data_IF_466032958943
#
_entry.id   IF_466032958943
#
_cell.length_a   1.000
_cell.length_b   1.000
_cell.length_c   1.000
_cell.angle_alpha   90.00
_cell.angle_beta   90.00
_cell.angle_gamma   90.00
#
_symmetry.space_group_name_H-M   'P 1'
#
loop_
_entity.id
_entity.type
_entity.pdbx_description
1 polymer ?
#
# COMPACT_ATOMS: atom_id res chain seq x y z
N UNK A 1 -40.68 14.21 1.93
CA UNK A 1 -41.27 13.03 2.00
C UNK A 1 -40.21 12.33 3.01
N UNK A 2 -41.00 12.06 3.87
CA UNK A 2 -40.38 11.01 5.19
C UNK A 2 -38.87 10.30 5.12
N UNK A 3 -37.91 10.52 5.36
CA UNK A 3 -36.58 9.85 5.76
C UNK A 3 -37.23 8.79 6.69
N UNK A 4 -37.18 7.83 6.52
CA UNK A 4 -37.04 6.30 7.20
C UNK A 4 -35.32 6.31 7.25
N UNK A 5 -34.99 6.62 8.26
CA UNK A 5 -33.48 6.30 8.96
C UNK A 5 -33.89 4.89 9.50
N UNK A 6 -33.08 3.64 8.58
CA UNK A 6 -32.68 2.48 9.96
C UNK A 6 -32.01 2.63 10.62
N UNK A 7 -32.17 2.81 12.32
CA UNK A 7 -31.16 2.36 13.03
C UNK A 7 -30.99 1.12 13.02
N UNK A 8 -29.66 1.01 12.99
CA UNK A 8 -28.47 -0.09 12.66
C UNK A 8 -28.48 -0.49 13.90
N UNK A 9 -28.67 -1.67 15.06
CA UNK A 9 -28.34 -2.61 16.21
C UNK A 9 -26.97 -2.16 16.66
N UNK A 10 -26.35 -1.47 16.64
CA UNK A 10 -24.80 -0.89 17.05
C UNK A 10 -24.88 -0.81 18.54
N UNK A 11 -25.65 -1.18 19.48
CA UNK A 11 -25.76 -0.64 20.61
C UNK A 11 -25.18 -1.83 21.42
N UNK A 12 -25.64 -3.70 21.34
CA UNK A 12 -24.92 -4.44 22.10
C UNK A 12 -23.36 -4.41 22.06
N UNK A 13 -23.10 -4.38 20.66
CA UNK A 13 -20.85 -4.33 20.63
C UNK A 13 -20.22 -3.17 20.98
N UNK A 14 -21.19 -2.16 21.03
CA UNK A 14 -20.87 -0.99 21.92
C UNK A 14 -20.46 -0.85 23.33
N UNK A 15 -21.46 -1.71 23.82
CA UNK A 15 -21.06 -1.86 25.55
C UNK A 15 -20.72 -3.37 25.94
N UNK A 16 -20.40 -4.00 24.77
CA UNK A 16 -19.04 -5.38 25.49
C UNK A 16 -17.92 -4.90 24.76
N UNK A 17 -17.65 -3.87 23.80
CA UNK A 17 -16.29 -3.45 23.94
C UNK A 17 -16.04 -2.82 24.61
N UNK A 18 -17.00 -1.60 25.57
CA UNK A 18 -16.35 -0.36 26.24
C UNK A 18 -16.28 -1.59 28.01
N UNK A 19 -16.64 -2.35 28.19
CA UNK A 19 -16.37 -3.90 29.13
C UNK A 19 -14.79 -4.35 28.80
N UNK A 20 -14.76 -4.92 27.74
CA UNK A 20 -13.86 -5.17 27.64
C UNK A 20 -12.42 -4.13 28.00
N UNK A 21 -12.63 -3.21 27.23
CA UNK A 21 -11.49 -2.08 27.10
C UNK A 21 -11.41 -1.67 28.92
N UNK A 22 -12.48 -1.95 29.72
CA UNK A 22 -12.77 -1.60 31.25
C UNK A 22 -11.78 -2.63 32.08
N UNK A 23 -12.29 -3.84 31.70
CA UNK A 23 -11.29 -4.74 31.93
C UNK A 23 -9.54 -4.66 31.89
N UNK A 24 -9.32 -4.40 30.39
CA UNK A 24 -7.70 -4.50 30.39
C UNK A 24 -7.52 -3.14 31.07
N UNK A 25 -7.76 -2.21 31.14
CA UNK A 25 -7.29 -0.86 32.08
C UNK A 25 -7.06 -1.64 33.55
N UNK A 26 -7.73 -2.28 33.65
CA UNK A 26 -8.15 -2.68 35.23
C UNK A 26 -6.34 -3.88 35.40
N UNK A 27 -6.36 -4.74 34.52
CA UNK A 27 -5.31 -5.27 34.29
C UNK A 27 -3.46 -4.82 34.01
N UNK A 28 -4.10 -3.43 33.29
CA UNK A 28 -2.78 -2.31 32.91
C UNK A 28 -2.53 -2.15 34.64
N UNK A 29 -3.47 -1.30 35.22
CA UNK A 29 -3.34 -1.15 36.84
C UNK A 29 -2.49 -1.90 37.13
N UNK A 30 -3.23 -3.14 37.71
CA UNK A 30 -2.28 -4.24 38.22
C UNK A 30 -0.92 -4.57 37.76
N UNK A 31 -0.60 -4.52 36.38
CA UNK A 31 0.61 -4.34 35.82
C UNK A 31 1.63 -3.46 36.95
N UNK A 32 1.43 -2.07 36.23
CA UNK A 32 1.94 -0.87 36.59
C UNK A 32 1.99 -0.92 38.33
N UNK A 33 1.76 -1.03 39.30
CA UNK A 33 1.85 -1.43 40.95
C UNK A 33 2.99 -2.24 40.67
N UNK A 34 3.24 -3.73 40.05
CA UNK A 34 4.20 -4.64 40.15
C UNK A 34 5.55 -3.87 39.18
N UNK A 35 5.47 -2.78 38.65
CA UNK A 35 6.26 -2.72 37.51
C UNK A 35 7.08 -1.67 37.27
N UNK A 36 8.37 -1.09 37.92
CA UNK A 36 8.99 0.12 37.66
C UNK A 36 8.99 1.05 36.40
N UNK A 37 8.99 0.39 35.32
CA UNK A 37 8.38 1.18 34.20
C UNK A 37 7.47 1.35 34.25
N UNK A 38 6.27 1.81 35.22
CA UNK A 38 4.76 2.38 34.81
C UNK A 38 4.11 1.10 33.59
N UNK A 39 4.30 -0.11 33.53
CA UNK A 39 3.53 -1.04 32.58
C UNK A 39 4.17 -1.33 31.22
N UNK A 40 5.26 -0.27 30.86
CA UNK A 40 6.06 -0.10 29.87
C UNK A 40 7.33 -0.42 29.84
N UNK A 41 8.22 -1.30 30.08
CA UNK A 41 9.31 -1.67 30.27
C UNK A 41 10.13 -1.84 28.87
N UNK A 42 11.12 -1.12 28.79
CA UNK A 42 11.92 -1.06 27.66
C UNK A 42 13.04 -1.78 27.68
N UNK A 43 13.56 -2.28 28.26
CA UNK A 43 15.04 -2.92 28.69
C UNK A 43 14.76 -4.58 27.63
N UNK A 44 13.62 -4.93 27.07
CA UNK A 44 13.76 -5.87 26.23
C UNK A 44 14.11 -5.86 24.96
N UNK A 45 15.75 -6.34 24.39
CA UNK A 45 16.42 -6.28 23.50
C UNK A 45 15.59 -7.24 22.29
N UNK A 46 15.39 -6.64 21.17
CA UNK A 46 15.11 -8.00 19.91
C UNK A 46 16.15 -8.22 18.91
N UNK A 47 16.48 -9.11 19.12
CA UNK A 47 17.72 -9.80 18.25
C UNK A 47 17.52 -10.20 16.90
N UNK A 48 16.04 -11.13 17.02
CA UNK A 48 16.00 -11.67 15.80
C UNK A 48 14.44 -11.39 15.28
N UNK A 49 14.23 -12.11 13.80
CA UNK A 49 12.83 -11.51 13.24
C UNK A 49 12.27 -12.76 13.24
N UNK A 50 11.03 -13.41 13.26
CA UNK A 50 10.11 -14.12 12.54
C UNK A 50 10.38 -14.98 11.16
N UNK A 51 10.42 -14.08 10.48
CA UNK A 51 11.13 -14.24 8.78
C UNK A 51 12.41 -15.32 8.85
N UNK A 52 13.35 -14.42 9.15
CA UNK A 52 14.71 -14.72 9.27
C UNK A 52 14.93 -16.17 10.27
N UNK A 53 14.35 -16.32 11.16
CA UNK A 53 14.24 -18.05 12.05
C UNK A 53 13.41 -18.81 11.00
N UNK A 54 12.72 -18.50 10.16
CA UNK A 54 11.61 -19.41 9.72
C UNK A 54 12.30 -19.70 8.24
N UNK A 55 13.49 -18.92 7.50
CA UNK A 55 13.88 -18.73 6.45
C UNK A 55 15.53 -20.04 6.64
N UNK A 56 16.05 -19.69 8.09
CA UNK A 56 17.03 -20.08 8.62
C UNK A 56 17.10 -21.80 8.95
N UNK A 57 15.46 -22.00 9.56
CA UNK A 57 15.62 -23.23 10.23
C UNK A 57 14.46 -23.82 9.65
N UNK A 58 13.54 -23.37 8.86
CA UNK A 58 12.17 -23.82 8.77
C UNK A 58 12.11 -25.44 7.77
N UNK A 59 13.06 -25.41 7.60
CA UNK A 59 13.50 -26.96 6.69
C UNK A 59 14.47 -28.27 7.86
N UNK A 60 14.73 -27.55 8.82
CA UNK A 60 15.78 -28.34 9.68
C UNK A 60 14.67 -29.24 10.24
N UNK A 61 15.22 -30.78 10.45
CA UNK A 61 14.17 -31.48 11.36
C UNK A 61 14.45 -31.26 13.09
N UNK A 62 13.30 -32.11 14.05
CA UNK A 62 13.40 -31.20 15.05
C UNK A 62 14.71 -31.91 15.83
N UNK A 63 15.76 -32.68 15.65
CA UNK A 63 16.96 -33.53 16.14
C UNK A 63 17.57 -32.15 15.90
N UNK A 64 17.41 -32.03 14.60
CA UNK A 64 18.67 -31.03 13.98
C UNK A 64 18.51 -29.21 15.05
N UNK A 65 17.37 -29.37 15.33
CA UNK A 65 16.96 -27.55 16.52
C UNK A 65 17.32 -28.07 17.55
N UNK A 66 17.35 -29.47 18.16
CA UNK A 66 17.52 -29.49 19.65
C UNK A 66 19.34 -29.85 19.85
N UNK A 67 20.07 -29.95 18.92
CA UNK A 67 21.44 -29.89 18.89
C UNK A 67 21.88 -28.57 18.73
N UNK A 68 21.31 -27.55 18.30
CA UNK A 68 21.64 -26.25 17.84
C UNK A 68 21.75 -25.48 19.14
N UNK A 69 20.68 -25.98 20.00
CA UNK A 69 20.39 -25.03 21.42
C UNK A 69 20.56 -23.50 20.93
N UNK A 70 20.04 -22.98 20.26
CA UNK A 70 20.29 -21.40 20.52
C UNK A 70 19.51 -20.82 20.69
N UNK A 71 19.88 -19.47 21.29
CA UNK A 71 18.53 -18.69 22.09
C UNK A 71 18.33 -17.55 21.11
N UNK A 72 16.83 -17.74 20.75
CA UNK A 72 16.34 -16.35 20.24
C UNK A 72 15.65 -15.55 20.61
N UNK A 73 15.84 -14.37 20.63
CA UNK A 73 15.07 -13.26 21.54
C UNK A 73 14.10 -12.59 20.39
N UNK A 74 12.97 -12.68 20.75
CA UNK A 74 11.57 -12.15 19.28
C UNK A 74 10.73 -11.15 20.33
N UNK A 75 10.06 -10.13 19.66
CA UNK A 75 9.25 -9.38 20.31
C UNK A 75 8.38 -9.06 19.19
N UNK A 76 7.10 -8.98 19.39
CA UNK A 76 6.14 -8.84 18.48
C UNK A 76 4.83 -9.03 19.01
N UNK A 77 3.16 -8.67 18.46
CA UNK A 77 1.95 -8.68 18.98
C UNK A 77 1.76 -10.24 19.29
N UNK A 78 0.92 -10.30 20.11
CA UNK A 78 -0.06 -11.58 20.71
C UNK A 78 -1.10 -11.18 19.43
N UNK A 79 -0.95 -12.47 18.56
CA UNK A 79 -2.19 -12.10 17.54
C UNK A 79 -3.11 -13.55 17.85
N UNK A 80 -2.53 -14.81 18.64
CA UNK A 80 -3.76 -16.04 19.18
C UNK A 80 -3.18 -16.31 20.33
N UNK A 81 -3.78 -17.04 21.36
CA UNK A 81 -3.36 -17.88 22.65
C UNK A 81 -3.74 -19.32 22.28
N UNK A 82 -3.57 -20.09 21.95
CA UNK A 82 -3.85 -21.77 22.08
C UNK A 82 -3.14 -22.24 23.10
N UNK A 83 -3.93 -22.71 24.54
CA UNK A 83 -3.01 -23.99 25.54
C UNK A 83 -2.10 -22.94 25.53
N UNK A 84 -0.75 -23.58 25.34
CA UNK A 84 0.87 -23.65 25.80
C UNK A 84 0.84 -22.67 24.54
N UNK A 85 0.72 -22.34 23.55
CA UNK A 85 1.27 -21.66 22.21
C UNK A 85 0.59 -20.31 22.37
N UNK A 86 1.39 -19.17 22.07
CA UNK A 86 1.67 -17.79 21.53
C UNK A 86 1.59 -17.72 20.48
N UNK A 87 1.01 -16.96 19.38
CA UNK A 87 1.17 -16.72 17.73
C UNK A 87 1.57 -15.13 17.81
N UNK A 88 2.90 -15.02 17.97
CA UNK A 88 3.33 -13.84 17.84
C UNK A 88 3.75 -13.11 16.29
N UNK A 89 3.15 -12.27 16.12
CA UNK A 89 3.59 -11.24 15.03
C UNK A 89 4.35 -10.30 14.89
N UNK A 90 5.51 -10.26 14.64
CA UNK A 90 6.67 -9.46 13.90
C UNK A 90 6.16 -8.18 12.86
N UNK A 91 7.32 -7.53 12.57
CA UNK A 91 6.80 -6.77 11.00
C UNK A 91 7.87 -7.52 9.49
N UNK A 92 8.00 -8.56 10.37
CA UNK A 92 8.42 -9.95 8.96
C UNK A 92 7.61 -11.05 9.11
N UNK A 93 7.23 -11.53 10.07
CA UNK A 93 5.87 -12.34 9.99
C UNK A 93 5.16 -12.96 11.06
N UNK A 94 5.37 -14.40 11.36
CA UNK A 94 4.72 -14.96 12.29
C UNK A 94 5.44 -16.16 13.59
N UNK A 95 5.83 -15.64 14.13
CA UNK A 95 6.18 -17.59 14.94
C UNK A 95 5.63 -17.66 16.52
N UNK A 96 5.50 -18.90 16.67
CA UNK A 96 4.84 -19.79 18.19
C UNK A 96 6.05 -19.29 19.09
N UNK A 97 5.74 -18.84 20.26
CA UNK A 97 5.77 -18.91 22.06
C UNK A 97 5.14 -20.30 22.38
N UNK A 98 6.12 -20.81 23.10
CA UNK A 98 5.92 -22.09 23.85
C UNK A 98 6.09 -21.92 25.49
N UNK A 99 5.11 -21.99 26.20
CA UNK A 99 5.59 -22.27 27.58
C UNK A 99 4.37 -22.97 28.50
N UNK A 100 4.96 -24.47 28.59
CA UNK A 100 4.15 -25.54 29.43
C UNK A 100 4.08 -25.01 30.71
N UNK A 101 2.65 -25.56 31.16
CA UNK A 101 2.20 -25.07 32.70
C UNK A 101 2.74 -25.58 33.80
N UNK A 102 3.54 -26.88 33.44
CA UNK A 102 4.03 -27.07 34.57
C UNK A 102 5.76 -26.71 34.68
N UNK A 103 6.39 -26.67 33.91
CA UNK A 103 8.24 -26.33 33.46
C UNK A 103 8.16 -24.77 33.75
N UNK A 104 7.46 -23.94 32.75
CA UNK A 104 7.20 -22.71 32.86
C UNK A 104 6.27 -21.88 33.57
N UNK A 105 6.19 -22.22 34.92
CA UNK A 105 5.02 -21.93 35.96
C UNK A 105 4.79 -20.54 35.86
N UNK A 106 6.50 -19.70 36.22
CA UNK A 106 6.23 -18.20 36.45
C UNK A 106 5.33 -17.48 34.94
N UNK A 107 6.27 -18.37 33.82
CA UNK A 107 6.24 -17.20 32.57
C UNK A 107 4.13 -17.31 32.46
N UNK A 108 3.36 -18.93 32.61
CA UNK A 108 2.47 -18.74 32.49
C UNK A 108 1.40 -17.97 33.87
N UNK A 109 1.78 -17.72 34.71
CA UNK A 109 1.21 -16.83 35.78
C UNK A 109 0.92 -15.93 34.75
N UNK A 110 2.04 -15.64 34.48
CA UNK A 110 1.82 -14.26 34.10
C UNK A 110 0.90 -13.87 32.55
N UNK A 111 0.75 -14.98 32.00
CA UNK A 111 -0.78 -14.90 30.88
C UNK A 111 -2.28 -14.55 31.32
N UNK A 112 -2.47 -14.89 32.61
CA UNK A 112 -3.37 -14.09 33.14
C UNK A 112 -4.06 -12.87 32.99
N UNK A 113 -2.74 -12.13 32.86
CA UNK A 113 -3.18 -10.56 32.33
C UNK A 113 -3.02 -9.72 30.75
N UNK A 114 -2.43 -11.28 29.61
CA UNK A 114 -2.41 -11.02 28.24
C UNK A 114 -3.64 -11.13 27.93
N UNK A 115 -3.52 -10.47 26.97
CA UNK A 115 -5.28 -10.24 25.97
C UNK A 115 -4.28 -10.28 24.50
N UNK A 116 -5.01 -10.91 23.81
CA UNK A 116 -4.66 -10.21 22.33
C UNK A 116 -4.79 -9.03 21.45
N UNK A 117 -3.02 -9.39 21.38
CA UNK A 117 -2.85 -7.38 20.61
C UNK A 117 -1.94 -6.84 21.16
N UNK A 118 -1.71 -7.39 22.75
CA UNK A 118 -0.38 -7.06 23.60
C UNK A 118 0.85 -7.46 22.29
N UNK A 119 1.88 -6.33 23.48
CA UNK A 119 3.29 -6.68 22.16
C UNK A 119 3.97 -7.16 23.85
N UNK A 120 4.40 -8.36 23.43
CA UNK A 120 5.71 -9.12 23.89
C UNK A 120 6.84 -9.17 23.04
N UNK A 121 8.01 -9.59 24.38
CA UNK A 121 9.43 -9.78 24.45
C UNK A 121 9.15 -11.64 24.85
N UNK A 122 9.88 -12.03 23.98
CA UNK A 122 10.16 -13.67 24.58
C UNK A 122 11.20 -14.01 24.30
N UNK A 123 12.52 -14.57 25.05
CA UNK A 123 13.77 -15.22 25.09
C UNK A 123 13.53 -16.90 25.22
N UNK A 124 14.50 -17.83 24.55
CA UNK A 124 14.25 -18.89 24.58
C UNK A 124 14.81 -19.63 23.52
N UNK A 125 15.15 -21.10 23.48
CA UNK A 125 15.39 -22.02 22.90
C UNK A 125 14.87 -21.96 21.49
N UNK A 126 15.01 -22.28 19.96
CA UNK A 126 13.99 -22.93 19.14
C UNK A 126 14.15 -24.12 19.17
N UNK A 127 12.79 -24.37 18.83
CA UNK A 127 12.49 -26.27 18.53
C UNK A 127 11.36 -26.14 17.56
N UNK A 128 10.62 -28.00 16.91
CA UNK A 128 9.70 -27.93 16.39
C UNK A 128 8.87 -28.42 16.66
N UNK A 129 7.83 -28.04 16.30
CA UNK A 129 5.99 -28.96 17.01
C UNK A 129 6.14 -30.35 15.75
N UNK A 130 5.36 -31.15 16.63
CA UNK A 130 4.84 -33.04 15.90
C UNK A 130 4.45 -32.00 14.90
N UNK A 131 4.01 -31.50 13.99
CA UNK A 131 3.21 -30.36 12.85
C UNK A 131 4.10 -29.64 12.07
N UNK A 132 5.27 -29.41 12.20
CA UNK A 132 6.15 -29.11 11.82
C UNK A 132 6.33 -27.82 11.73
N UNK A 133 5.69 -26.96 12.75
CA UNK A 133 5.98 -25.38 13.38
C UNK A 133 6.82 -25.31 13.74
N UNK A 134 7.53 -23.94 13.80
CA UNK A 134 8.49 -24.02 14.45
C UNK A 134 8.00 -22.73 15.66
N UNK A 135 8.47 -23.27 17.06
CA UNK A 135 8.30 -22.37 17.89
C UNK A 135 9.68 -22.12 19.02
N UNK A 136 9.37 -20.95 19.53
CA UNK A 136 10.29 -20.45 21.23
C UNK A 136 10.13 -21.04 22.07
N UNK A 137 10.63 -22.24 22.40
CA UNK A 137 10.67 -22.57 24.01
C UNK A 137 11.38 -21.52 24.88
N UNK A 138 10.44 -21.02 25.80
CA UNK A 138 10.71 -19.77 26.47
C UNK A 138 10.62 -20.02 27.95
N UNK A 139 12.41 -19.80 27.65
CA UNK A 139 12.98 -19.36 28.90
C UNK A 139 12.68 -17.46 29.93
N UNK A 140 12.64 -16.54 28.78
CA UNK A 140 12.22 -15.59 28.93
C UNK A 140 11.15 -14.86 28.92
N UNK A 141 9.99 -14.05 29.27
CA UNK A 141 8.62 -13.64 29.24
C UNK A 141 8.82 -12.16 29.54
N UNK A 142 8.36 -11.26 28.84
CA UNK A 142 7.94 -9.79 29.34
C UNK A 142 7.36 -9.19 28.52
N UNK A 143 5.91 -8.45 28.95
CA UNK A 143 4.60 -7.82 28.68
C UNK A 143 5.27 -6.35 28.40
N UNK A 144 5.53 -6.04 26.85
CA UNK A 144 5.99 -4.62 26.80
C UNK A 144 5.17 -3.77 26.68
N UNK A 145 3.94 -3.80 25.91
CA UNK A 145 3.06 -3.14 25.60
C UNK A 145 1.69 -3.98 25.87
N UNK A 146 0.43 -3.28 26.97
CA UNK A 146 -0.82 -3.58 27.22
C UNK A 146 -1.59 -2.70 25.88
N UNK A 147 -2.43 -3.72 25.54
CA UNK A 147 -3.40 -3.15 24.24
C UNK A 147 -4.54 -2.87 24.77
N UNK A 148 -5.13 -1.63 25.08
CA UNK A 148 -6.74 -1.57 25.75
C UNK A 148 -7.55 -1.46 24.85
N UNK A 149 -7.06 -1.85 23.38
CA UNK A 149 -8.48 -2.07 22.86
C UNK A 149 -8.62 -3.55 22.08
N UNK A 150 -10.05 -4.07 21.81
CA UNK A 150 -9.65 -5.56 21.52
C UNK A 150 -9.60 -5.25 19.91
N UNK A 151 -8.72 -6.15 19.29
CA UNK A 151 -8.56 -6.05 17.92
C UNK A 151 -10.26 -6.64 17.06
N UNK A 152 -10.22 -6.20 16.17
CA UNK A 152 -11.57 -6.47 15.43
C UNK A 152 -11.84 -8.23 15.71
N UNK A 153 -12.64 -9.10 15.23
CA UNK A 153 -12.90 -10.10 15.22
C UNK A 153 -12.22 -10.77 13.85
N UNK A 154 -11.60 -11.67 13.82
CA UNK A 154 -10.60 -12.63 12.53
C UNK A 154 -11.47 -12.98 11.57
N UNK A 155 -12.71 -13.19 11.95
CA UNK A 155 -13.46 -13.83 10.41
C UNK A 155 -14.63 -12.44 10.09
N UNK A 156 -14.58 -11.40 10.62
CA UNK A 156 -15.16 -10.33 9.96
C UNK A 156 -14.20 -9.11 8.98
N UNK A 157 -13.46 -9.40 9.86
CA UNK A 157 -12.11 -8.60 9.20
C UNK A 157 -12.33 -7.29 9.33
N UNK A 158 -11.75 -6.21 8.88
CA UNK A 158 -12.33 -4.64 8.62
C UNK A 158 -12.05 -5.01 7.12
N UNK A 159 -13.65 -5.83 6.93
CA UNK A 159 -14.12 -6.00 5.43
C UNK A 159 -14.75 -4.27 5.10
N UNK A 160 -15.15 -3.23 6.08
CA UNK A 160 -15.07 -1.95 5.50
C UNK A 160 -13.92 -1.20 5.06
N UNK A 161 -14.39 -0.80 4.13
CA UNK A 161 -13.35 -0.37 2.98
C UNK A 161 -13.04 1.42 3.93
N UNK A 162 -13.90 2.00 3.89
CA UNK A 162 -13.83 3.34 4.95
C UNK A 162 -13.23 3.39 5.99
N UNK A 163 -13.43 2.22 7.19
CA UNK A 163 -12.41 1.55 8.14
C UNK A 163 -11.51 1.39 7.76
N UNK A 164 -11.04 0.69 6.87
CA UNK A 164 -9.20 0.40 6.64
C UNK A 164 -8.94 1.57 6.18
N UNK A 165 -9.34 2.69 5.45
CA UNK A 165 -8.36 4.09 5.50
C UNK A 165 -8.67 4.72 6.38
N UNK A 166 -9.70 4.76 7.41
CA UNK A 166 -9.55 5.66 8.51
C UNK A 166 -8.86 4.94 9.86
N UNK A 167 -8.48 3.80 10.09
CA UNK A 167 -7.81 3.36 10.71
C UNK A 167 -6.69 1.79 10.23
N UNK A 168 -6.00 2.90 9.51
CA UNK A 168 -4.86 2.32 8.58
C UNK A 168 -3.65 1.72 9.71
N UNK A 169 -3.84 2.01 10.77
CA UNK A 169 -2.73 1.32 11.94
C UNK A 169 -3.83 -0.37 12.52
N UNK A 170 -4.48 -0.39 12.43
CA UNK A 170 -5.07 -1.40 12.55
C UNK A 170 -5.67 -2.53 11.30
N UNK A 171 -6.01 -1.63 10.07
CA UNK A 171 -5.62 -2.69 8.78
C UNK A 171 -4.52 -3.12 8.83
N UNK A 172 -3.35 -2.44 8.97
CA UNK A 172 -1.70 -3.22 8.72
C UNK A 172 -1.68 -4.11 10.00
N UNK A 173 -2.70 -4.54 11.41
CA UNK A 173 -2.46 -5.26 12.03
C UNK A 173 -2.82 -6.61 11.74
N UNK A 174 -3.71 -6.27 11.57
CA UNK A 174 -4.68 -7.34 10.64
C UNK A 174 -4.22 -8.01 9.65
N UNK A 175 -4.17 -7.66 8.28
CA UNK A 175 -4.52 -8.01 7.20
C UNK A 175 -2.82 -7.68 6.43
N UNK A 176 -2.24 -8.66 6.48
CA UNK A 176 -1.60 -9.30 5.70
C UNK A 176 -1.16 -8.95 4.06
N UNK A 177 -2.08 -8.86 3.33
CA UNK A 177 -2.32 -7.97 2.20
C UNK A 177 -2.15 -6.70 1.87
N UNK A 178 -2.40 -5.67 2.92
CA UNK A 178 -1.70 -4.48 3.23
C UNK A 178 -0.84 -4.15 3.58
N UNK A 179 -0.14 -5.09 4.41
CA UNK A 179 1.32 -5.05 4.61
C UNK A 179 2.18 -5.12 3.37
N UNK A 180 1.69 -6.19 3.05
CA UNK A 180 2.64 -6.27 1.59
C UNK A 180 2.14 -5.60 0.70
N UNK A 181 1.88 -4.95 0.36
CA UNK A 181 1.04 -4.05 -0.54
C UNK A 181 2.15 -2.42 -0.43
N UNK A 182 2.25 -2.38 1.16
CA UNK A 182 3.42 -1.00 1.30
C UNK A 182 4.41 -1.60 1.75
N UNK A 183 5.05 -2.70 1.84
CA UNK A 183 6.30 -2.88 1.32
C UNK A 183 6.34 -3.06 -0.18
N UNK A 184 6.00 -3.81 -0.96
CA UNK A 184 5.67 -3.52 -2.25
C UNK A 184 6.19 -2.21 -3.20
N UNK A 185 5.10 -1.43 -2.26
CA UNK A 185 5.34 -0.22 -2.96
C UNK A 185 6.44 0.82 -2.49
N UNK A 186 6.88 0.15 -1.15
CA UNK A 186 8.19 1.20 -0.92
C UNK A 186 9.28 0.93 -1.90
N UNK A 187 9.19 -1.18 -2.13
CA UNK A 187 10.36 -1.27 -3.36
C UNK A 187 10.29 -1.39 -4.63
N UNK A 188 9.04 -0.52 -4.85
CA UNK A 188 9.05 0.18 -6.76
C UNK A 188 9.57 1.59 -6.34
N UNK A 189 9.09 2.42 -5.10
CA UNK A 189 9.59 3.60 -5.27
C UNK A 189 11.14 3.73 -5.65
N UNK A 190 11.63 3.02 -4.63
CA UNK A 190 13.24 3.01 -4.55
C UNK A 190 13.87 1.89 -5.89
N UNK A 191 13.28 0.83 -6.61
CA UNK A 191 13.69 0.56 -7.96
C UNK A 191 13.69 1.69 -8.63
N UNK A 192 12.27 2.66 -8.73
CA UNK A 192 12.23 3.51 -9.79
C UNK A 192 13.92 4.48 -9.46
N UNK A 193 13.99 5.02 -8.20
CA UNK A 193 14.97 5.91 -7.49
C UNK A 193 16.50 5.32 -8.36
N UNK A 194 16.77 3.74 -8.30
CA UNK A 194 17.83 3.41 -8.50
C UNK A 194 17.83 3.27 -10.01
N UNK A 195 16.73 2.55 -10.87
CA UNK A 195 17.04 2.42 -12.20
C UNK A 195 17.30 3.77 -12.82
N UNK A 196 16.78 5.07 -12.12
CA UNK A 196 17.25 6.23 -12.96
C UNK A 196 18.59 6.92 -12.33
N UNK A 197 19.00 7.11 -11.09
CA UNK A 197 20.38 7.10 -10.70
C UNK A 197 21.63 6.43 -11.44
N UNK A 198 21.62 5.11 -12.07
CA UNK A 198 21.90 4.16 -12.82
C UNK A 198 22.47 4.75 -14.16
N UNK A 199 21.46 5.61 -14.78
CA UNK A 199 21.43 6.24 -16.14
C UNK A 199 22.00 7.61 -15.64
N UNK A 200 22.41 7.97 -14.76
CA UNK A 200 22.79 9.60 -14.46
C UNK A 200 21.75 10.20 -14.85
N UNK A 201 20.56 9.95 -14.29
CA UNK A 201 19.68 11.07 -14.16
C UNK A 201 19.98 11.14 -12.21
N UNK A 202 19.85 12.95 -12.11
CA UNK A 202 20.11 13.61 -10.87
C UNK A 202 18.98 13.61 -10.54
N UNK A 203 18.62 13.26 -9.31
CA UNK A 203 17.45 12.99 -8.17
C UNK A 203 17.40 14.58 -7.72
N UNK A 204 16.22 15.57 -8.31
CA UNK A 204 16.16 17.09 -7.59
C UNK A 204 14.92 17.19 -6.55
N UNK A 205 14.98 18.25 -5.92
CA UNK A 205 13.79 18.82 -5.06
C UNK A 205 13.26 20.16 -5.61
N UNK A 206 12.43 20.07 -6.10
CA UNK A 206 11.38 21.65 -6.70
C UNK A 206 10.58 22.18 -5.55
N UNK A 207 10.52 23.77 -5.14
CA UNK A 207 9.47 23.97 -4.60
C UNK A 207 8.12 23.77 -4.93
N UNK A 208 7.36 22.85 -3.75
CA UNK A 208 6.00 22.68 -3.78
C UNK A 208 5.14 23.82 -3.80
N UNK A 209 5.64 25.43 -2.83
CA UNK A 209 4.71 26.67 -3.50
C UNK A 209 4.97 27.26 -4.54
N UNK A 210 4.15 27.66 -5.65
CA UNK A 210 4.59 28.27 -6.76
C UNK A 210 3.44 29.69 -6.83
N UNK A 211 3.93 30.36 -6.97
CA UNK A 211 3.50 31.77 -7.52
C UNK A 211 2.40 31.59 -8.52
N UNK A 212 3.08 30.66 -9.53
CA UNK A 212 1.88 30.34 -10.64
C UNK A 212 1.83 29.20 -11.10
N UNK A 213 0.72 28.11 -10.94
CA UNK A 213 0.46 26.50 -10.67
C UNK A 213 0.83 26.59 -12.70
N UNK A 214 1.23 25.70 -13.02
CA UNK A 214 1.16 24.75 -13.99
C UNK A 214 1.75 23.81 -14.42
N UNK A 215 1.69 23.44 -15.60
CA UNK A 215 2.70 21.61 -15.44
C UNK A 215 1.31 20.76 -16.57
N UNK A 216 -0.06 21.00 -15.63
CA UNK A 216 -1.04 20.27 -16.34
C UNK A 216 -2.47 20.78 -16.06
N UNK A 217 -3.15 20.32 -16.26
CA UNK A 217 -4.55 21.11 -16.97
C UNK A 217 -5.61 20.35 -15.41
N UNK A 218 -5.09 20.77 -14.26
CA UNK A 218 -5.84 20.43 -13.15
C UNK A 218 -6.33 21.95 -12.01
N UNK A 219 -7.25 22.19 -11.36
CA UNK A 219 -7.29 22.66 -9.94
C UNK A 219 -6.50 23.12 -8.96
N UNK A 220 -5.80 24.03 -8.52
CA UNK A 220 -5.10 24.24 -7.63
C UNK A 220 -5.68 24.15 -6.30
N UNK A 221 -4.62 23.98 -5.13
CA UNK A 221 -4.81 24.55 -3.80
C UNK A 221 -4.07 25.73 -3.72
N UNK A 222 -5.18 26.70 -3.07
CA UNK A 222 -4.40 27.89 -2.65
C UNK A 222 -4.19 28.27 -1.24
N UNK A 223 -3.14 29.14 -0.65
CA UNK A 223 -2.86 29.29 0.09
C UNK A 223 -2.16 30.77 -0.02
N UNK A 224 -1.67 31.87 1.48
CA UNK A 224 -1.39 32.36 1.41
C UNK A 224 -0.14 32.91 2.00
N UNK A 225 0.78 33.86 1.45
CA UNK A 225 2.28 33.95 2.20
C UNK A 225 1.88 35.25 3.06
N UNK A 226 1.71 34.99 4.53
CA UNK A 226 1.16 36.40 5.62
C UNK A 226 2.21 37.54 5.32
N UNK A 227 3.77 37.10 5.56
CA UNK A 227 4.79 38.05 5.31
C UNK A 227 4.83 38.79 4.18
N UNK A 228 4.60 38.53 3.07
CA UNK A 228 4.65 38.70 1.87
C UNK A 228 3.60 39.40 1.33
N UNK A 229 2.26 39.23 1.55
CA UNK A 229 1.06 39.63 1.33
C UNK A 229 0.98 39.16 0.31
N UNK A 230 1.22 37.65 -0.36
CA UNK A 230 1.16 36.98 -2.03
C UNK A 230 0.49 35.80 -1.42
N UNK A 231 -0.53 35.29 -2.72
CA UNK A 231 -1.23 34.22 -3.02
C UNK A 231 -0.39 33.20 -3.63
N UNK A 232 0.18 32.25 -2.98
CA UNK A 232 0.37 31.41 -3.65
C UNK A 232 -0.42 29.60 -3.58
N UNK A 233 0.32 29.06 -4.49
CA UNK A 233 -0.33 27.48 -5.32
C UNK A 233 0.57 26.28 -4.59
N UNK A 234 -0.36 25.54 -4.03
CA UNK A 234 0.64 24.28 -4.22
C UNK A 234 0.40 23.57 -5.64
N UNK A 235 1.77 23.07 -5.78
CA UNK A 235 2.19 22.60 -7.20
C UNK A 235 0.91 21.57 -7.83
N UNK A 236 0.78 21.96 -8.92
CA UNK A 236 -0.39 20.68 -9.66
C UNK A 236 0.73 19.39 -10.07
N UNK A 237 2.01 19.94 -10.48
CA UNK A 237 2.90 18.74 -11.49
C UNK A 237 4.26 20.05 -11.12
N UNK A 238 5.83 19.47 -11.13
CA UNK A 238 7.04 20.00 -11.27
C UNK A 238 7.96 20.26 -12.36
N UNK A 239 7.06 19.88 -13.63
CA UNK A 239 7.15 20.21 -14.83
C UNK A 239 7.72 21.39 -14.94
N UNK A 240 7.51 22.94 -14.62
CA UNK A 240 8.20 23.69 -15.29
C UNK A 240 9.08 24.32 -14.32
N UNK A 241 9.83 23.79 -13.14
CA UNK A 241 10.88 23.55 -12.44
C UNK A 241 11.90 22.69 -12.98
N UNK A 242 11.24 21.44 -13.29
CA UNK A 242 12.06 20.73 -14.24
C UNK A 242 13.14 21.06 -15.46
N UNK A 243 11.74 21.59 -16.28
CA UNK A 243 12.31 22.22 -17.32
C UNK A 243 13.38 23.50 -17.13
N UNK A 244 13.62 24.31 -16.07
CA UNK A 244 14.20 25.02 -16.02
C UNK A 244 15.91 24.44 -15.41
N UNK A 245 15.92 23.49 -14.84
CA UNK A 245 16.67 23.03 -14.52
C UNK A 245 18.00 22.39 -15.41
N UNK A 246 17.22 21.47 -16.60
CA UNK A 246 17.39 21.45 -17.91
C UNK A 246 17.85 22.65 -18.60
N UNK A 247 17.10 23.38 -18.46
CA UNK A 247 17.45 24.96 -19.67
C UNK A 247 19.33 25.50 -18.83
N UNK A 248 18.78 25.23 -17.27
CA UNK A 248 20.05 25.56 -16.32
C UNK A 248 21.39 24.68 -16.84
N UNK A 249 21.54 23.16 -17.20
CA UNK A 249 22.86 22.67 -17.76
C UNK A 249 22.85 21.12 -17.39
N UNK A 250 21.29 20.90 -16.33
CA UNK A 250 21.04 19.28 -15.75
C UNK A 250 20.79 18.79 -17.15
N UNK A 251 21.81 17.74 -17.72
CA UNK A 251 20.94 17.13 -19.12
C UNK A 251 19.86 16.11 -18.56
N UNK A 252 19.98 15.20 -17.23
CA UNK A 252 19.41 14.35 -17.03
C UNK A 252 18.14 14.61 -15.39
N UNK A 253 17.32 14.96 -15.21
CA UNK A 253 17.22 15.38 -14.26
C UNK A 253 15.56 14.09 -13.74
N UNK A 254 15.04 14.03 -12.17
CA UNK A 254 14.07 13.78 -12.19
C UNK A 254 13.62 13.83 -10.50
N UNK A 255 11.87 13.85 -10.31
CA UNK A 255 12.01 14.23 -9.02
C UNK A 255 10.68 13.49 -8.60
N UNK A 256 10.96 12.47 -7.59
CA UNK A 256 9.78 11.87 -7.13
C UNK A 256 9.39 12.84 -5.86
N UNK A 257 7.60 12.60 -5.93
CA UNK A 257 7.33 14.04 -4.68
C UNK A 257 6.22 14.35 -4.87
N UNK A 258 5.52 15.02 -3.91
CA UNK A 258 4.05 15.46 -3.65
C UNK A 258 4.08 16.44 -4.82
N UNK A 259 2.12 16.17 -5.41
CA UNK A 259 1.75 17.07 -5.88
C UNK A 259 0.08 17.28 -5.33
N UNK A 260 -0.48 17.70 -5.50
CA UNK A 260 -2.04 18.52 -5.06
C UNK A 260 -2.60 19.08 -6.35
N UNK A 261 -3.61 18.65 -6.29
CA UNK A 261 -5.18 18.53 -7.32
C UNK A 261 -6.50 18.78 -6.15
N UNK A 262 -6.84 20.35 -6.17
CA UNK A 262 -8.10 20.14 -5.89
C UNK A 262 -9.57 20.04 -6.60
N UNK A 263 -9.73 18.73 -6.52
CA UNK A 263 -10.16 18.49 -7.96
C UNK A 263 -11.59 17.05 -7.01
N UNK A 264 -12.37 16.08 -7.87
CA UNK A 264 -13.16 15.26 -7.47
C UNK A 264 -12.09 14.21 -6.84
N UNK A 265 -12.94 13.48 -5.37
CA UNK A 265 -11.88 12.17 -4.78
C UNK A 265 -12.54 11.12 -5.56
N UNK A 266 -11.82 10.23 -5.51
CA UNK A 266 -12.32 8.28 -6.10
C UNK A 266 -11.58 7.43 -5.51
N UNK A 267 -11.23 6.51 -6.00
CA UNK A 267 -10.73 5.50 -5.18
C UNK A 267 -9.52 5.19 -5.81
N UNK A 268 -9.19 6.12 -6.89
CA UNK A 268 -8.15 6.06 -7.42
C UNK A 268 -7.59 7.90 -7.98
N UNK A 269 -7.71 8.56 -7.27
CA UNK A 269 -7.66 10.21 -7.15
C UNK A 269 -7.95 10.53 -5.83
N UNK A 270 -6.96 11.12 -5.21
CA UNK A 270 -6.48 11.75 -4.23
C UNK A 270 -5.95 12.88 -4.37
N UNK A 271 -6.25 13.71 -3.52
CA UNK A 271 -6.03 15.40 -3.39
C UNK A 271 -4.55 15.39 -3.29
N UNK A 272 -4.21 14.54 -3.21
CA UNK A 272 -2.52 14.73 -2.69
C UNK A 272 -2.35 13.73 -2.89
N UNK A 273 -0.75 13.08 -3.58
CA UNK A 273 -0.66 12.32 -4.35
C UNK A 273 1.13 12.23 -4.75
N UNK A 274 2.16 11.45 -4.68
CA UNK A 274 3.14 10.95 -5.17
C UNK A 274 3.02 10.83 -6.77
N UNK A 275 3.96 11.44 -7.35
CA UNK A 275 4.27 11.55 -9.33
C UNK A 275 5.72 11.66 -8.96
N UNK A 276 6.08 11.09 -10.16
CA UNK A 276 7.38 11.01 -10.92
C UNK A 276 7.14 11.90 -11.97
N UNK A 277 8.47 12.49 -12.32
CA UNK A 277 8.41 13.15 -13.15
C UNK A 277 10.07 13.40 -13.93
N UNK A 278 10.10 12.95 -14.71
CA UNK A 278 11.97 12.84 -15.45
C UNK A 278 12.23 13.56 -16.71
N UNK A 279 12.89 14.03 -17.04
CA UNK A 279 13.53 15.13 -17.96
C UNK A 279 14.77 15.05 -18.60
N UNK A 280 15.06 14.43 -20.23
CA UNK A 280 16.25 14.25 -20.24
C UNK A 280 16.70 14.93 -21.30
N UNK A 281 17.91 15.68 -21.94
CA UNK A 281 18.05 16.66 -22.89
C UNK A 281 18.26 15.39 -23.90
N UNK A 282 18.65 16.18 -25.20
CA UNK A 282 19.05 15.81 -26.19
C UNK A 282 18.20 14.01 -26.61
N UNK A 283 17.12 14.10 -26.16
CA UNK A 283 16.79 12.76 -26.54
C UNK A 283 15.48 13.17 -26.92
N UNK A 284 14.39 12.06 -27.77
CA UNK A 284 12.84 12.54 -27.99
C UNK A 284 11.76 10.88 -27.61
N UNK A 285 10.73 11.36 -27.95
CA UNK A 285 9.87 10.26 -27.38
C UNK A 285 10.22 9.02 -27.39
N UNK A 286 10.43 8.70 -28.13
CA UNK A 286 11.16 7.35 -28.62
C UNK A 286 12.01 6.87 -27.56
N UNK A 287 12.95 7.47 -27.17
CA UNK A 287 13.53 7.52 -26.08
C UNK A 287 13.00 7.42 -24.69
N UNK A 288 11.95 7.93 -25.16
CA UNK A 288 11.49 7.74 -23.06
C UNK A 288 10.61 6.73 -23.43
N UNK A 289 9.46 6.19 -24.56
CA UNK A 289 9.24 4.82 -24.39
C UNK A 289 10.15 3.83 -24.41
N UNK A 290 11.19 3.86 -24.68
CA UNK A 290 12.18 2.99 -24.40
C UNK A 290 12.46 2.97 -22.94
N UNK A 291 12.98 3.88 -22.49
CA UNK A 291 13.40 3.87 -21.02
C UNK A 291 11.98 3.55 -19.75
N UNK A 292 10.78 4.03 -20.21
CA UNK A 292 9.64 3.95 -19.52
C UNK A 292 9.54 2.14 -19.58
N UNK A 293 9.75 1.16 -20.66
CA UNK A 293 9.41 -0.13 -21.23
C UNK A 293 10.20 -0.70 -20.10
N UNK A 294 11.69 -0.33 -20.63
CA UNK A 294 12.38 -1.13 -19.57
C UNK A 294 12.37 -0.71 -18.08
N UNK A 295 12.41 0.46 -17.30
CA UNK A 295 12.00 0.92 -16.09
C UNK A 295 10.63 0.05 -15.75
N UNK A 296 9.53 -0.10 -16.28
CA UNK A 296 8.35 -1.07 -15.65
C UNK A 296 8.79 -2.53 -15.77
N UNK A 297 9.61 -3.08 -17.02
CA UNK A 297 10.00 -4.35 -16.63
C UNK A 297 10.88 -4.64 -15.59
N UNK A 298 12.30 -3.93 -15.38
CA UNK A 298 12.95 -4.01 -14.76
C UNK A 298 12.75 -3.91 -13.26
N UNK A 299 12.00 -3.40 -12.40
CA UNK A 299 11.18 -3.06 -11.07
C UNK A 299 10.04 -4.52 -11.40
N UNK A 300 9.49 -4.57 -11.77
CA UNK A 300 8.19 -5.45 -11.48
C UNK A 300 9.50 -6.99 -11.82
N UNK A 301 10.16 -7.07 -12.60
CA UNK A 301 10.98 -8.18 -12.17
C UNK A 301 11.58 -7.78 -10.51
N UNK A 302 12.61 -7.33 -10.48
CA UNK A 302 13.41 -7.22 -9.04
C UNK A 302 12.42 -7.04 -7.82
N UNK A 303 10.83 -6.61 -8.11
CA UNK A 303 10.02 -6.35 -6.90
C UNK A 303 9.23 -7.65 -6.71
N UNK A 304 8.77 -8.12 -7.88
CA UNK A 304 7.70 -9.21 -7.95
C UNK A 304 8.60 -10.89 -8.30
N UNK A 305 10.02 -10.74 -8.65
CA UNK A 305 10.43 -11.87 -9.25
C UNK A 305 10.07 -12.18 -10.50
N UNK A 306 9.04 -11.56 -10.94
CA UNK A 306 8.20 -11.80 -12.47
C UNK A 306 7.87 -10.39 -12.94
N UNK A 307 7.63 -10.31 -14.53
CA UNK A 307 7.35 -9.30 -15.17
C UNK A 307 5.60 -9.78 -15.57
N UNK A 308 4.86 -10.74 -15.45
CA UNK A 308 3.60 -10.64 -15.94
C UNK A 308 2.88 -10.53 -14.48
N UNK A 309 1.92 -9.63 -13.96
CA UNK A 309 1.82 -9.50 -13.10
C UNK A 309 -0.36 -9.42 -13.20
N UNK A 310 -0.51 -10.30 -12.44
CA UNK A 310 -2.20 -10.68 -12.26
C UNK A 310 -2.78 -9.79 -11.11
N UNK A 311 -4.09 -9.06 -11.60
CA UNK A 311 -4.83 -8.15 -10.94
C UNK A 311 -6.00 -9.15 -11.22
N UNK A 312 -6.32 -8.95 -9.80
CA UNK A 312 -7.70 -9.92 -9.45
C UNK A 312 -8.95 -9.00 -9.19
N UNK A 313 -10.12 -8.72 -9.29
CA UNK A 313 -11.29 -8.63 -9.19
C UNK A 313 -12.12 -8.76 -8.22
N UNK A 314 -12.58 -8.88 -7.14
CA UNK A 314 -13.15 -9.80 -6.14
C UNK A 314 -14.98 -8.88 -5.98
N UNK A 315 -15.13 -9.76 -6.00
CA UNK A 315 -17.07 -9.23 -5.33
C UNK A 315 -16.77 -9.29 -3.97
N UNK A 316 -18.21 -8.25 -3.41
CA UNK A 316 -18.66 -8.23 -2.24
C UNK A 316 -18.38 -9.56 -1.13
N UNK A 317 -18.45 -10.83 -1.34
CA UNK A 317 -18.20 -11.94 -0.76
C UNK A 317 -16.72 -12.40 -0.85
N UNK A 318 -15.65 -11.52 -1.49
CA UNK A 318 -14.76 -11.97 -1.72
C UNK A 318 -13.96 -13.16 -2.69
N UNK A 319 -15.17 -13.05 -3.26
CA UNK A 319 -15.16 -14.29 -4.61
C UNK A 319 -14.06 -13.69 -5.84
N UNK A 320 -13.25 -14.09 -6.09
CA UNK A 320 -12.86 -13.57 -7.78
C UNK A 320 -13.92 -13.73 -8.97
N UNK A 321 -14.09 -12.73 -9.41
CA UNK A 321 -14.96 -12.34 -10.34
C UNK A 321 -14.20 -12.12 -11.65
N UNK A 322 -13.06 -11.57 -11.84
CA UNK A 322 -12.48 -11.25 -13.21
C UNK A 322 -10.65 -11.36 -13.01
N UNK A 323 -10.26 -11.81 -13.69
CA UNK A 323 -8.60 -12.33 -13.35
C UNK A 323 -7.70 -11.13 -14.74
N UNK A 324 -7.03 -10.78 -14.78
CA UNK A 324 -6.46 -10.45 -15.91
C UNK A 324 -4.68 -10.42 -15.49
N UNK A 325 -4.16 -10.66 -16.67
CA UNK A 325 -2.90 -10.78 -16.41
C UNK A 325 -2.07 -9.61 -17.15
N UNK A 326 -1.37 -9.23 -17.32
CA UNK A 326 -0.32 -7.70 -17.57
C UNK A 326 1.26 -8.53 -17.81
N UNK A 327 1.39 -8.62 -19.01
CA UNK A 327 2.64 -9.03 -19.23
C UNK A 327 3.99 -7.64 -19.53
N UNK A 328 4.76 -7.71 -18.70
CA UNK A 328 5.26 -6.56 -19.18
C UNK A 328 6.24 -7.09 -19.51
N UNK A 329 7.06 -7.90 -19.88
CA UNK A 329 8.56 -9.16 -20.49
C UNK A 329 8.06 -8.93 -22.01
N UNK A 330 6.74 -8.70 -23.00
CA UNK A 330 6.54 -8.67 -24.11
C UNK A 330 6.76 -7.09 -23.99
N UNK A 331 7.14 -7.07 -25.38
CA UNK A 331 7.05 -5.81 -25.93
C UNK A 331 5.98 -4.47 -25.94
N UNK A 332 5.94 -3.57 -25.77
CA UNK A 332 4.62 -2.81 -25.62
C UNK A 332 4.63 -2.31 -27.23
N UNK A 333 3.27 -2.27 -27.05
CA UNK A 333 2.23 -1.91 -28.60
C UNK A 333 2.45 -0.48 -28.44
N UNK A 334 3.34 0.30 -29.77
CA UNK A 334 3.44 1.59 -30.12
C UNK A 334 2.59 1.52 -31.03
N UNK A 335 1.26 2.64 -31.18
CA UNK A 335 0.19 2.30 -31.43
C UNK A 335 -0.03 4.22 -32.13
N UNK A 336 -0.20 4.52 -33.08
CA UNK A 336 -1.04 5.81 -33.00
C UNK A 336 -2.49 5.91 -32.25
N UNK A 337 -2.87 7.12 -32.08
CA UNK A 337 -4.65 7.04 -31.24
C UNK A 337 -5.89 6.59 -32.51
N UNK A 338 -5.34 6.36 -33.89
CA UNK A 338 -6.08 6.12 -34.64
C UNK A 338 -5.99 4.76 -34.52
N UNK A 339 -4.72 4.08 -34.55
CA UNK A 339 -4.53 2.88 -34.72
C UNK A 339 -4.91 1.91 -33.20
N UNK A 340 -4.96 2.76 -32.01
CA UNK A 340 -5.51 2.29 -31.02
C UNK A 340 -6.87 1.80 -31.08
N UNK A 341 -7.78 2.91 -31.41
CA UNK A 341 -8.97 2.97 -31.69
C UNK A 341 -9.22 1.44 -32.67
N UNK A 342 -9.01 1.70 -33.77
CA UNK A 342 -8.90 1.03 -34.63
C UNK A 342 -8.45 -0.87 -34.34
N UNK A 343 -7.66 -0.85 -33.39
CA UNK A 343 -7.47 -1.90 -32.86
C UNK A 343 -8.62 -2.56 -31.79
N UNK A 344 -8.09 -1.70 -30.70
CA UNK A 344 -9.09 -2.03 -29.28
C UNK A 344 -10.52 -1.73 -29.64
N UNK A 345 -11.17 -0.98 -30.48
CA UNK A 345 -12.54 -1.32 -30.76
C UNK A 345 -13.14 -2.10 -31.69
N UNK A 346 -12.39 -3.22 -31.90
CA UNK A 346 -12.91 -4.14 -32.71
C UNK A 346 -13.57 -5.05 -32.30
N UNK A 347 -13.94 -5.30 -30.86
CA UNK A 347 -14.75 -6.29 -30.12
C UNK A 347 -16.00 -5.16 -29.07
N UNK A 348 -15.88 -3.85 -30.02
CA UNK A 348 -16.96 -2.99 -29.14
C UNK A 348 -18.16 -3.38 -30.15
N UNK A 349 -19.52 -3.32 -29.27
CA UNK A 349 -20.43 -3.44 -29.93
C UNK A 349 -21.09 -2.22 -30.99
N UNK A 350 -20.25 -1.40 -31.11
CA UNK A 350 -20.28 -0.23 -32.24
C UNK A 350 -18.99 -0.44 -33.29
N UNK A 351 -18.72 -1.47 -32.92
CA UNK A 351 -17.41 -1.47 -33.87
C UNK A 351 -17.19 -1.22 -35.74
N UNK A 352 -18.57 -1.92 -35.94
CA UNK A 352 -19.21 -1.43 -37.24
C UNK A 352 -19.05 -0.32 -37.85
N UNK A 353 -19.06 1.16 -36.65
CA UNK A 353 -19.10 2.24 -37.00
C UNK A 353 -18.06 3.01 -37.21
N UNK A 354 -16.93 2.00 -36.15
CA UNK A 354 -15.57 2.74 -37.21
C UNK A 354 -15.14 3.05 -38.60
N UNK A 355 -14.73 3.86 -39.08
CA UNK A 355 -14.00 4.03 -40.25
C UNK A 355 -12.74 4.83 -40.34
N UNK A 356 -12.26 4.70 -40.47
CA UNK A 356 -10.51 4.39 -40.83
C UNK A 356 -10.37 5.61 -41.37
N UNK A 357 -11.10 5.95 -42.84
CA UNK A 357 -10.42 7.32 -43.27
C UNK A 357 -11.39 8.81 -42.88
N UNK A 358 -12.39 8.29 -42.16
CA UNK A 358 -12.54 9.19 -41.30
C UNK A 358 -11.54 9.81 -40.08
N UNK A 359 -11.36 8.39 -39.31
CA UNK A 359 -10.30 8.87 -38.07
C UNK A 359 -9.28 9.44 -38.62
N UNK A 360 -8.56 8.95 -39.45
CA UNK A 360 -7.23 9.84 -40.23
C UNK A 360 -7.23 10.96 -40.84
N UNK A 361 -8.28 11.50 -40.65
CA UNK A 361 -8.77 13.15 -41.69
C UNK A 361 -9.36 13.70 -40.50
N UNK A 362 -10.11 13.68 -39.42
CA UNK A 362 -10.77 14.50 -38.20
C UNK A 362 -11.00 15.80 -38.32
N UNK A 363 -10.04 16.45 -39.35
CA UNK A 363 -10.42 17.92 -39.31
C UNK A 363 -11.59 18.35 -40.50
N UNK A 364 -11.37 17.34 -41.44
CA UNK A 364 -12.23 17.50 -42.36
C UNK A 364 -13.87 16.46 -42.68
N UNK A 365 -13.56 15.60 -41.88
CA UNK A 365 -14.97 14.96 -41.14
C UNK A 365 -15.64 14.85 -39.95
N UNK A 366 -15.30 16.08 -39.01
CA UNK A 366 -15.43 16.71 -37.51
C UNK A 366 -16.93 15.83 -37.72
N UNK A 367 -17.95 15.98 -38.78
CA UNK A 367 -19.56 15.87 -38.12
C UNK A 367 -19.79 13.73 -38.14
N UNK A 368 -18.87 13.24 -38.70
CA UNK A 368 -18.32 11.93 -38.85
C UNK A 368 -17.72 11.82 -37.34
N UNK A 369 -16.64 12.16 -37.10
CA UNK A 369 -16.36 11.98 -35.72
C UNK A 369 -16.95 11.90 -34.32
N UNK A 370 -17.94 12.75 -34.65
CA UNK A 370 -18.82 12.96 -33.51
C UNK A 370 -20.40 11.91 -33.59
N UNK A 371 -20.67 11.37 -34.79
CA UNK A 371 -21.13 10.25 -34.78
C UNK A 371 -20.77 9.09 -34.68
N UNK A 372 -19.77 8.56 -35.04
CA UNK A 372 -18.66 7.43 -34.39
C UNK A 372 -18.82 7.88 -32.90
N UNK A 373 -18.17 8.93 -32.18
CA UNK A 373 -18.04 9.03 -30.65
C UNK A 373 -19.53 8.50 -29.94
N UNK A 374 -20.19 9.17 -30.72
CA UNK A 374 -21.80 8.78 -30.39
C UNK A 374 -22.14 7.45 -30.26
N UNK A 375 -21.86 6.58 -31.81
CA UNK A 375 -22.34 5.59 -31.31
C UNK A 375 -21.42 4.42 -30.30
N UNK A 376 -19.86 5.16 -30.21
CA UNK A 376 -19.45 4.16 -29.00
C UNK A 376 -20.02 4.71 -27.80
N UNK A 377 -21.09 5.33 -27.55
CA UNK A 377 -21.09 5.86 -26.14
C UNK A 377 -20.80 7.37 -25.52
N UNK A 378 -19.84 7.80 -26.15
CA UNK A 378 -19.33 9.51 -25.61
C UNK A 378 -20.30 9.97 -25.40
N UNK A 379 -20.75 10.34 -24.20
CA UNK A 379 -22.02 11.61 -23.87
C UNK A 379 -21.23 12.74 -24.18
N UNK A 380 -22.36 13.67 -25.00
CA UNK A 380 -22.05 15.16 -25.18
C UNK A 380 -22.25 15.77 -23.77
N UNK A 381 -21.83 17.17 -23.33
CA UNK A 381 -22.19 17.91 -22.37
C UNK A 381 -22.14 19.35 -22.97
N UNK A 382 -22.97 20.37 -21.39
CA UNK A 382 -22.80 21.49 -22.45
C UNK A 382 -21.55 22.08 -22.42
N UNK A 383 -20.79 21.49 -22.01
CA UNK A 383 -18.92 21.45 -22.25
C UNK A 383 -18.33 20.99 -23.81
N UNK A 384 -19.31 20.13 -24.24
CA UNK A 384 -18.71 19.44 -25.64
C UNK A 384 -18.84 20.34 -26.85
N UNK A 385 -19.48 21.41 -26.37
CA UNK A 385 -19.94 22.34 -27.52
C UNK A 385 -18.56 23.04 -28.09
N UNK A 386 -17.55 23.37 -27.35
CA UNK A 386 -15.99 23.79 -28.11
C UNK A 386 -14.98 22.80 -27.94
N UNK A 387 -15.77 21.40 -28.26
CA UNK A 387 -14.60 20.20 -28.43
C UNK A 387 -13.96 20.04 -29.97
N UNK A 388 -12.70 20.13 -30.24
CA UNK A 388 -12.64 19.57 -31.72
C UNK A 388 -12.08 18.42 -31.83
N UNK A 389 -12.15 17.88 -32.76
CA UNK A 389 -12.15 16.58 -33.45
C UNK A 389 -11.45 15.63 -32.46
N UNK A 390 -10.12 15.94 -32.14
CA UNK A 390 -9.68 15.25 -31.15
C UNK A 390 -9.93 15.09 -29.48
N UNK A 391 -10.89 15.77 -29.28
CA UNK A 391 -11.50 15.37 -27.71
C UNK A 391 -12.81 14.32 -28.22
N UNK A 392 -13.13 13.88 -29.08
CA UNK A 392 -14.81 13.14 -29.67
C UNK A 392 -13.84 11.76 -29.64
#
# INVERSE_FOLDING_TARGET
MTDKATKASDAPAAQDENKLIAERRVKLEKIRSNCSANGFPNDFNREHLAADIQAEHGEKTKEELEELQVTYAIAGRVMAKRGPFLVIQDSSGRIQGYAEKTVQKEIRAKWGSLDIGDIVGIKGILHKSGKGDLYVNMEEYSLLTKSLRPLPEKFHGLSDQEMKYRQRYVDLIINEDTRNTFKVRSKIVAGIRNFLTQRDFMEVETPMLQIIPGGATAKPFMTHHNTFDLDMYLRIAPELNLKRLVVGGFDRVFEINRSFRNEGISTRHNPEFTMIEFYQAYADYHDLMNTTEEMLRTIAQDVLGTTTIRNTVKNSDGEVVEEKFYDLGKPFARLSMVDAILSYGKDHRAAASLDEAVLRDPENNFDAIKAMAKAVGVKESSASKVWGPGKY
#
